data_IF_137380993337
#
_entry.id   IF_137380993337
#
_cell.length_a   1.000
_cell.length_b   1.000
_cell.length_c   1.000
_cell.angle_alpha   90.00
_cell.angle_beta   90.00
_cell.angle_gamma   90.00
#
_symmetry.space_group_name_H-M   'P 1'
#
loop_
_entity.id
_entity.type
_entity.pdbx_description
1 polymer ?
#
# COMPACT_ATOMS: atom_id res chain seq x y z
N UNK A 1 4.40 13.08 12.40
CA UNK A 1 4.84 12.01 11.62
C UNK A 1 3.63 11.57 10.26
N UNK A 2 3.83 12.85 9.77
CA UNK A 2 2.98 12.97 8.33
C UNK A 2 3.54 12.53 7.18
N UNK A 3 5.07 12.29 7.08
CA UNK A 3 5.69 12.08 5.77
C UNK A 3 5.86 11.58 5.23
N UNK A 4 5.10 9.68 5.73
CA UNK A 4 5.14 8.48 5.09
C UNK A 4 4.26 8.42 4.19
N UNK A 5 2.72 8.96 4.03
CA UNK A 5 1.80 8.99 3.58
C UNK A 5 1.76 9.64 2.47
N UNK A 6 1.95 10.40 1.94
CA UNK A 6 2.38 11.60 0.74
C UNK A 6 3.21 10.86 -0.49
N UNK A 7 4.52 10.73 0.19
CA UNK A 7 5.67 10.46 -0.81
C UNK A 7 5.42 8.89 -1.69
N UNK A 8 4.92 7.83 -0.59
CA UNK A 8 5.11 6.70 -1.28
C UNK A 8 3.54 6.39 -2.49
N UNK A 9 2.07 7.11 -2.21
CA UNK A 9 0.86 6.99 -3.05
C UNK A 9 0.67 7.97 -4.20
N UNK A 10 1.67 9.40 -3.68
CA UNK A 10 1.21 10.06 -5.17
C UNK A 10 -0.25 10.48 -4.58
N UNK A 11 0.05 11.00 -3.42
CA UNK A 11 -1.70 11.71 -3.25
C UNK A 11 -2.00 13.59 -4.10
N UNK A 12 -0.68 13.94 -4.27
CA UNK A 12 -0.74 15.46 -4.87
C UNK A 12 -1.63 15.20 -6.24
N UNK A 13 -1.18 13.98 -7.18
CA UNK A 13 -1.27 13.89 -8.38
C UNK A 13 -2.77 13.31 -8.46
N UNK A 14 -3.12 13.05 -7.20
CA UNK A 14 -4.59 12.54 -7.18
C UNK A 14 -5.74 13.59 -7.20
N UNK A 15 -5.67 14.17 -7.65
CA UNK A 15 -7.28 15.46 -7.72
C UNK A 15 -8.54 14.58 -7.90
N UNK A 16 -8.67 13.36 -6.71
CA UNK A 16 -9.92 13.24 -7.32
C UNK A 16 -11.25 13.76 -6.92
N UNK A 17 -11.61 14.35 -7.97
CA UNK A 17 -13.13 14.97 -7.62
C UNK A 17 -14.58 13.95 -7.32
N UNK A 18 -14.37 12.81 -6.97
CA UNK A 18 -15.60 12.46 -6.50
C UNK A 18 -15.40 12.15 -5.15
N UNK A 19 -16.59 12.28 -4.32
CA UNK A 19 -17.11 12.73 -3.12
C UNK A 19 -16.16 11.67 -2.26
N UNK A 20 -16.63 10.77 -2.25
CA UNK A 20 -15.91 9.40 -1.64
C UNK A 20 -14.60 8.78 -2.02
N UNK A 21 -14.24 9.16 -3.04
CA UNK A 21 -13.32 8.07 -3.64
C UNK A 21 -12.03 8.37 -2.80
N UNK A 22 -11.61 9.67 -2.46
CA UNK A 22 -10.84 10.31 -1.12
C UNK A 22 -10.34 9.69 0.36
N UNK A 23 -11.39 8.93 1.06
CA UNK A 23 -11.64 8.40 1.98
C UNK A 23 -11.69 6.79 1.88
N UNK A 24 -12.32 6.46 0.15
CA UNK A 24 -11.96 5.20 0.19
C UNK A 24 -10.71 4.76 -0.27
N UNK A 25 -9.66 5.79 -1.00
CA UNK A 25 -8.26 5.20 -1.14
C UNK A 25 -7.06 5.72 -0.15
N UNK A 26 -7.78 6.53 1.19
CA UNK A 26 -7.22 6.32 2.36
C UNK A 26 -6.80 4.62 3.15
N UNK A 27 -8.65 4.38 3.06
CA UNK A 27 -8.74 3.09 3.81
C UNK A 27 -7.66 2.42 3.47
N UNK A 28 -8.25 2.08 2.09
CA UNK A 28 -7.12 1.24 1.14
C UNK A 28 -5.69 0.99 1.14
N UNK A 29 -5.58 2.22 1.10
CA UNK A 29 -3.57 2.50 1.65
C UNK A 29 -3.36 2.07 2.93
N UNK A 30 -4.43 2.46 3.92
CA UNK A 30 -4.06 1.74 5.28
C UNK A 30 -4.45 -0.01 5.51
N UNK A 31 -4.98 -0.49 4.83
CA UNK A 31 -5.52 -1.66 4.76
C UNK A 31 -3.61 -2.28 3.80
N UNK A 32 -3.34 -1.67 3.28
CA UNK A 32 -2.48 -2.55 2.33
C UNK A 32 -1.11 -2.30 2.81
N UNK A 33 -1.01 -0.89 4.03
CA UNK A 33 0.28 -0.94 4.80
C UNK A 33 -0.35 -1.49 5.99
N UNK A 34 -0.87 -2.02 6.68
CA UNK A 34 -1.46 -3.05 6.99
C UNK A 34 -0.76 -4.49 7.24
N UNK A 35 -0.78 -4.39 5.95
CA UNK A 35 -0.65 -6.07 5.23
C UNK A 35 0.70 -6.33 5.25
N UNK A 36 1.55 -4.88 4.55
CA UNK A 36 2.58 -5.06 4.06
C UNK A 36 3.64 -5.62 5.85
N UNK A 37 3.38 -4.75 6.72
CA UNK A 37 4.04 -4.36 8.08
C UNK A 37 3.62 -5.66 8.34
N UNK A 38 2.44 -6.47 8.54
CA UNK A 38 2.56 -7.98 8.62
C UNK A 38 3.29 -8.82 8.33
N UNK A 39 3.56 -8.88 7.24
CA UNK A 39 4.77 -9.35 6.66
C UNK A 39 6.02 -9.36 6.91
N UNK A 40 6.30 -9.97 7.65
CA UNK A 40 7.99 -10.62 9.03
C UNK A 40 8.83 -11.40 7.90
N UNK A 41 8.57 -12.22 6.82
CA UNK A 41 9.11 -12.78 6.08
C UNK A 41 10.43 -11.60 4.87
N UNK A 42 10.10 -11.03 4.15
CA UNK A 42 10.88 -9.72 3.08
C UNK A 42 11.15 -9.00 4.65
N UNK A 43 12.58 -8.50 4.41
CA UNK A 43 13.57 -7.77 5.00
C UNK A 43 14.04 -7.06 4.20
N UNK A 44 13.02 -5.94 3.65
CA UNK A 44 12.93 -4.92 2.66
C UNK A 44 11.85 -3.84 3.27
N UNK A 45 12.24 -2.58 2.65
CA UNK A 45 11.48 -1.27 2.99
C UNK A 45 9.96 -1.46 2.00
N UNK A 46 8.86 -0.66 2.69
CA UNK A 46 7.94 -1.10 2.46
C UNK A 46 7.68 -0.69 0.88
N UNK A 47 8.62 0.29 0.08
CA UNK A 47 8.19 0.63 -1.20
C UNK A 47 8.35 -0.67 -2.11
N UNK A 48 9.74 -1.42 -1.23
CA UNK A 48 10.71 -2.51 -2.12
C UNK A 48 9.47 -3.57 -1.82
N UNK A 49 8.49 -3.56 -0.87
CA UNK A 49 7.64 -4.79 -0.56
C UNK A 49 6.27 -4.26 -1.20
N UNK A 50 5.98 -3.16 -1.55
CA UNK A 50 4.99 -3.13 -2.19
C UNK A 50 5.08 -3.10 -3.82
N UNK A 51 6.42 -3.01 -4.44
CA UNK A 51 6.68 -3.54 -5.80
C UNK A 51 6.51 -4.45 -5.58
N UNK A 52 7.17 -5.66 -5.02
CA UNK A 52 6.71 -6.83 -5.28
C UNK A 52 6.01 -7.83 -4.93
N UNK A 53 5.09 -7.13 -4.44
CA UNK A 53 3.64 -7.41 -3.92
C UNK A 53 3.03 -6.76 -5.88
N UNK A 54 3.43 -6.34 -6.62
CA UNK A 54 3.27 -5.69 -7.30
C UNK A 54 3.60 -6.68 -8.69
N UNK A 55 4.56 -7.27 -8.71
CA UNK A 55 5.18 -8.18 -9.32
C UNK A 55 5.36 -9.46 -9.12
N UNK A 56 5.12 -10.08 -8.12
CA UNK A 56 4.83 -11.37 -8.19
C UNK A 56 3.31 -11.81 -7.30
N UNK A 57 2.73 -12.53 -8.39
CA UNK A 57 1.50 -13.17 -7.69
C UNK A 57 1.49 -14.11 -6.21
N UNK A 58 2.76 -14.86 -6.48
CA UNK A 58 2.63 -15.85 -5.43
C UNK A 58 2.96 -14.68 -4.42
N UNK A 59 3.74 -13.99 -3.89
CA UNK A 59 3.73 -12.96 -2.47
C UNK A 59 2.99 -12.20 -2.56
N UNK A 60 1.77 -12.05 -3.76
CA UNK A 60 0.68 -11.22 -3.29
C UNK A 60 -0.48 -12.93 -2.58
N UNK A 61 -0.46 -13.76 -2.84
CA UNK A 61 -1.33 -14.86 -2.57
C UNK A 61 -0.91 -15.42 -0.75
N UNK A 62 0.38 -14.96 -0.68
CA UNK A 62 1.39 -15.27 0.46
C UNK A 62 0.57 -14.13 1.72
N UNK A 63 0.83 -12.74 1.06
CA UNK A 63 0.74 -12.02 1.69
C UNK A 63 -1.23 -11.84 1.95
N UNK A 64 -1.66 -12.19 1.36
CA UNK A 64 -3.57 -12.55 1.73
C UNK A 64 -3.76 -13.98 2.51
N UNK A 65 -2.68 -14.76 2.20
CA UNK A 65 -2.69 -16.18 3.00
C UNK A 65 -3.44 -16.83 1.98
N UNK A 66 -3.93 -17.01 1.00
CA UNK A 66 -3.82 -18.12 0.05
C UNK A 66 -2.48 -18.64 -0.26
#
# INVERSE_FOLDING_TARGET
MHWALDVAFGEDQCRVRVENAAQNFAILRRITMNLLRKDTQTKAGLKIRRLKAATSDNYRAQLLGW
#
